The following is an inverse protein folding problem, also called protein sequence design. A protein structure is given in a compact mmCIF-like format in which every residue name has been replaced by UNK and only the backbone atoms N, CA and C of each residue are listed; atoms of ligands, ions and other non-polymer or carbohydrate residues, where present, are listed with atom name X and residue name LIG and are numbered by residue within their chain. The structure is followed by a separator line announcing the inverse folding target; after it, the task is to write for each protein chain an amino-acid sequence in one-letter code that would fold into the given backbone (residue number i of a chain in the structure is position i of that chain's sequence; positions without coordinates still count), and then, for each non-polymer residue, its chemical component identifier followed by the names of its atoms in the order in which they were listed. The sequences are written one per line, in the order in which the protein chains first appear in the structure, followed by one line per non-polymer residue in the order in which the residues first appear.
data_IF_071079390610
#
_entry.id   IF_071079390610
#
_cell.length_a   1.000
_cell.length_b   1.000
_cell.length_c   1.000
_cell.angle_alpha   90.00
_cell.angle_beta   90.00
_cell.angle_gamma   90.00
#
_symmetry.space_group_name_H-M   'P 1'
#
loop_
_entity.id
_entity.type
_entity.pdbx_description
1 polymer ?
#
# COMPACT_ATOMS: atom_id res chain seq x y z
N UNK A 1 10.77 -1.71 4.72
CA UNK A 1 11.28 -1.71 6.11
C UNK A 1 11.36 -2.75 7.02
N UNK A 2 12.56 -3.66 7.81
CA UNK A 2 12.43 -4.15 8.65
C UNK A 2 12.27 -3.77 10.31
N UNK A 3 12.68 -2.43 10.43
CA UNK A 3 12.40 -1.92 12.05
C UNK A 3 11.81 -0.79 11.56
N UNK A 4 10.76 -0.57 13.02
CA UNK A 4 9.89 0.70 12.87
C UNK A 4 11.02 1.52 13.44
N UNK A 5 11.35 3.17 13.17
CA UNK A 5 10.88 4.22 13.77
C UNK A 5 10.01 5.12 13.33
N UNK A 6 9.89 6.44 14.60
CA UNK A 6 9.10 7.16 14.21
C UNK A 6 9.79 8.28 12.76
N UNK A 7 11.15 8.05 12.81
CA UNK A 7 11.91 9.10 12.54
C UNK A 7 13.29 8.13 11.79
N UNK A 8 12.65 7.41 10.33
CA UNK A 8 13.89 6.72 10.02
C UNK A 8 15.18 6.97 9.03
N UNK A 9 14.96 7.94 9.09
CA UNK A 9 15.82 9.05 8.12
C UNK A 9 16.49 9.41 9.25
N UNK A 10 17.70 10.51 8.55
CA UNK A 10 18.73 11.70 8.56
C UNK A 10 18.65 12.70 7.97
N UNK A 11 19.05 14.09 7.77
CA UNK A 11 19.27 14.74 6.86
C UNK A 11 20.66 15.02 7.02
N UNK A 12 21.89 15.31 5.98
CA UNK A 12 22.95 16.11 6.39
C UNK A 12 22.64 17.38 5.48
N UNK A 13 23.78 18.55 5.63
CA UNK A 13 24.14 19.29 5.09
C UNK A 13 25.50 19.68 4.21
N UNK A 14 25.48 20.59 3.46
CA UNK A 14 26.76 21.10 2.57
C UNK A 14 28.03 21.30 3.13
N UNK A 15 27.86 21.27 4.41
CA UNK A 15 29.07 21.26 5.79
C UNK A 15 29.45 20.28 6.31
N UNK A 16 28.81 19.16 6.06
CA UNK A 16 29.24 17.62 6.47
C UNK A 16 28.35 17.46 8.00
N UNK A 17 27.58 17.83 8.22
CA UNK A 17 27.00 18.18 8.87
C UNK A 17 25.50 17.42 9.24
N UNK A 18 25.78 16.57 9.75
CA UNK A 18 24.06 15.66 9.90
C UNK A 18 23.21 15.70 10.97
N UNK A 19 22.22 15.84 10.85
CA UNK A 19 21.12 16.08 12.20
C UNK A 19 19.96 14.78 11.93
N UNK A 20 19.85 14.02 13.03
CA UNK A 20 18.82 12.68 13.55
C UNK A 20 17.46 13.24 14.62
N UNK A 21 16.41 13.24 13.96
CA UNK A 21 15.15 13.70 14.66
C UNK A 21 15.21 15.38 15.25
N UNK A 22 16.07 15.97 14.76
CA UNK A 22 16.50 17.72 14.69
C UNK A 22 15.40 18.51 14.53
N UNK A 23 14.37 17.81 13.18
CA UNK A 23 13.57 19.20 12.99
C UNK A 23 12.59 18.38 13.15
N UNK A 24 10.91 19.45 12.61
CA UNK A 24 9.97 18.51 12.47
C UNK A 24 9.59 18.24 10.94
N UNK A 25 10.49 17.13 10.84
CA UNK A 25 10.53 16.20 9.83
C UNK A 25 9.26 15.38 9.58
N UNK A 26 8.65 14.38 9.17
CA UNK A 26 7.17 13.95 8.92
C UNK A 26 7.53 12.30 8.53
N UNK A 27 7.16 10.62 9.15
CA UNK A 27 7.12 9.55 8.60
C UNK A 27 5.58 9.22 8.52
N UNK A 28 5.45 8.48 7.47
CA UNK A 28 4.16 7.78 7.14
C UNK A 28 4.09 6.50 7.45
N UNK A 29 3.33 6.01 7.81
CA UNK A 29 2.99 4.55 7.78
C UNK A 29 1.70 3.84 7.72
N UNK A 30 1.07 2.88 6.74
CA UNK A 30 0.14 2.00 7.05
C UNK A 30 -0.49 1.57 8.16
N UNK A 31 -1.59 2.02 8.41
CA UNK A 31 -2.22 1.46 9.96
C UNK A 31 -3.36 0.19 9.95
N UNK A 32 -3.12 0.09 11.09
CA UNK A 32 -4.08 -1.10 11.72
C UNK A 32 -5.67 -0.84 11.79
N UNK A 33 -6.63 -1.50 12.02
CA UNK A 33 -7.89 -1.08 12.52
C UNK A 33 -7.93 -0.98 13.89
N UNK A 34 -6.80 -0.51 14.73
CA UNK A 34 -6.64 -0.02 15.96
C UNK A 34 -7.86 1.58 15.95
N UNK A 35 -8.57 2.03 16.95
CA UNK A 35 -9.45 2.84 16.88
C UNK A 35 -8.78 3.94 17.17
N UNK A 36 -8.48 5.37 16.91
CA UNK A 36 -8.29 6.72 17.35
C UNK A 36 -8.32 6.76 18.87
N UNK A 37 -7.16 6.57 19.75
CA UNK A 37 -7.88 7.14 21.08
C UNK A 37 -9.09 8.35 21.64
N UNK A 38 -9.74 8.16 21.91
CA UNK A 38 -11.10 8.66 22.44
C UNK A 38 -10.64 10.34 22.43
N UNK A 39 -9.59 10.73 23.22
CA UNK A 39 -8.89 11.66 23.46
C UNK A 39 -8.35 12.65 22.12
N UNK A 40 -8.00 12.51 21.14
CA UNK A 40 -7.40 12.54 20.52
C UNK A 40 -5.92 13.03 20.13
N UNK A 41 -5.55 12.73 21.38
CA UNK A 41 -4.02 13.17 22.02
C UNK A 41 -3.29 12.13 20.82
N UNK A 42 -2.16 12.70 20.37
CA UNK A 42 -0.59 11.93 19.85
C UNK A 42 -0.34 11.03 20.77
N UNK A 43 -0.17 10.15 19.76
CA UNK A 43 0.36 8.58 20.33
C UNK A 43 1.46 8.58 20.62
N UNK A 44 1.82 8.26 21.71
CA UNK A 44 3.49 8.39 22.26
C UNK A 44 3.74 6.73 21.19
N UNK A 45 5.43 6.82 21.56
CA UNK A 45 5.97 5.82 20.37
C UNK A 45 6.03 4.37 21.40
N UNK A 46 5.94 4.43 22.50
CA UNK A 46 6.06 3.10 23.08
C UNK A 46 4.64 2.32 22.84
N UNK A 47 3.85 3.17 22.71
CA UNK A 47 2.07 2.56 22.68
C UNK A 47 1.79 2.65 20.96
N UNK A 48 2.84 3.03 20.10
CA UNK A 48 2.32 3.00 18.66
C UNK A 48 2.22 1.59 18.22
N UNK A 49 3.13 0.39 18.92
CA UNK A 49 3.15 -0.76 18.34
C UNK A 49 1.87 -1.51 17.61
N UNK A 50 1.12 -1.12 18.27
CA UNK A 50 -0.76 -1.59 17.36
C UNK A 50 -1.34 -1.03 16.32
N UNK A 51 -0.97 0.32 16.39
CA UNK A 51 -0.96 1.00 15.03
C UNK A 51 -0.29 0.89 14.00
N UNK A 52 0.84 0.28 13.54
CA UNK A 52 1.24 0.32 12.45
C UNK A 52 1.15 -1.21 11.80
N UNK A 53 0.50 -1.28 11.11
CA UNK A 53 0.60 -2.57 10.11
C UNK A 53 2.17 -3.22 9.65
N UNK A 54 1.90 -4.30 9.26
CA UNK A 54 3.09 -5.47 8.62
C UNK A 54 3.11 -5.66 7.90
N UNK A 55 4.15 -5.91 7.20
CA UNK A 55 4.01 -6.40 5.93
C UNK A 55 5.07 -7.52 5.10
N UNK A 56 5.03 -8.16 4.51
CA UNK A 56 6.02 -9.23 4.16
C UNK A 56 6.31 -9.34 2.77
N UNK A 57 7.21 -9.71 2.53
CA UNK A 57 8.10 -9.38 1.23
C UNK A 57 8.01 -10.90 0.75
N UNK A 58 7.77 -11.18 -0.48
CA UNK A 58 7.42 -12.69 -1.24
C UNK A 58 8.11 -12.57 -2.38
N UNK A 59 8.48 -13.85 -2.56
CA UNK A 59 9.75 -13.92 -3.82
C UNK A 59 8.41 -14.42 -4.67
N UNK A 60 8.33 -14.41 -6.39
CA UNK A 60 7.45 -14.82 -7.15
C UNK A 60 8.21 -15.18 -8.72
N UNK A 61 8.02 -16.36 -8.81
CA UNK A 61 8.23 -17.06 -10.38
C UNK A 61 7.91 -15.87 -11.76
N UNK A 62 7.02 -15.28 -11.57
CA UNK A 62 6.27 -14.38 -12.48
C UNK A 62 5.94 -13.03 -12.27
N UNK A 63 5.10 -12.26 -13.01
CA UNK A 63 5.25 -10.77 -12.59
C UNK A 63 3.69 -11.20 -12.16
N UNK A 64 3.38 -9.73 -11.08
CA UNK A 64 2.37 -9.61 -10.16
C UNK A 64 2.15 -8.00 -10.81
N UNK A 65 0.21 -8.33 -11.15
CA UNK A 65 -0.20 -6.75 -11.15
C UNK A 65 -1.51 -6.41 -10.75
N UNK A 66 -2.04 -5.13 -10.79
CA UNK A 66 -3.25 -4.85 -10.16
C UNK A 66 -4.09 -4.98 -11.50
N UNK A 67 -5.55 -4.75 -11.27
CA UNK A 67 -6.44 -4.27 -12.48
C UNK A 67 -7.30 -4.22 -11.25
N UNK A 68 -8.05 -2.94 -12.08
CA UNK A 68 -8.69 -2.00 -11.16
C UNK A 68 -10.28 -1.98 -12.34
N UNK A 69 -11.42 -2.22 -11.45
CA UNK A 69 -13.10 -2.09 -12.45
C UNK A 69 -13.12 -0.98 -12.47
N UNK A 70 -12.90 0.25 -11.80
CA UNK A 70 -13.80 1.44 -11.63
C UNK A 70 -15.41 1.35 -11.54
N UNK A 71 -15.68 -0.18 -10.76
CA UNK A 71 -17.22 -0.20 -10.36
C UNK A 71 -17.16 -1.00 -9.20
N UNK A 72 -18.08 -1.31 -8.59
CA UNK A 72 -18.01 -1.88 -7.26
C UNK A 72 -17.88 -3.77 -7.71
N UNK A 73 -18.20 -3.93 -8.40
CA UNK A 73 -17.52 -5.29 -9.08
C UNK A 73 -16.02 -5.59 -9.14
N UNK A 74 -16.01 -6.60 -8.45
CA UNK A 74 -14.35 -7.26 -8.59
C UNK A 74 -13.96 -7.57 -9.94
N UNK A 75 -12.80 -6.65 -10.91
CA UNK A 75 -12.58 -7.33 -12.04
C UNK A 75 -11.76 -8.86 -11.87
N UNK A 76 -12.16 -9.17 -13.06
CA UNK A 76 -11.39 -10.52 -13.33
C UNK A 76 -9.72 -10.56 -13.98
N UNK A 77 -8.87 -11.55 -13.55
CA UNK A 77 -7.74 -11.40 -13.90
C UNK A 77 -7.50 -11.43 -15.20
N UNK A 78 -6.69 -10.84 -16.06
CA UNK A 78 -6.60 -11.50 -17.10
C UNK A 78 -6.07 -12.61 -17.79
N UNK A 79 -6.74 -13.18 -19.05
CA UNK A 79 -5.96 -14.59 -19.48
C UNK A 79 -4.70 -15.21 -19.39
N UNK A 80 -4.63 -16.54 -18.52
CA UNK A 80 -2.96 -16.81 -18.18
C UNK A 80 -2.45 -16.23 -16.80
N UNK A 81 -3.60 -15.34 -16.27
CA UNK A 81 -3.33 -14.82 -14.96
C UNK A 81 -4.31 -15.84 -13.64
N UNK A 82 -3.68 -15.59 -12.61
CA UNK A 82 -4.12 -16.54 -11.43
C UNK A 82 -4.44 -15.12 -10.33
N UNK A 83 -5.41 -14.95 -9.70
CA UNK A 83 -5.85 -14.07 -8.64
C UNK A 83 -5.01 -14.61 -7.25
N UNK A 84 -4.31 -13.61 -6.73
CA UNK A 84 -3.68 -13.58 -5.18
C UNK A 84 -4.58 -12.68 -4.24
N UNK A 85 -5.47 -11.65 -4.56
CA UNK A 85 -5.99 -11.37 -3.81
C UNK A 85 -7.35 -10.08 -4.29
N UNK A 86 -8.45 -9.35 -3.99
CA UNK A 86 -9.14 -8.28 -3.90
C UNK A 86 -8.32 -7.51 -2.87
N UNK A 87 -9.39 -6.04 -3.75
CA UNK A 87 -9.20 -5.25 -2.42
C UNK A 87 -10.10 -3.90 -3.29
N UNK A 88 -9.52 -3.06 -2.83
CA UNK A 88 -10.08 -1.34 -2.77
C UNK A 88 -8.98 -0.35 -3.63
N UNK A 89 -9.05 0.24 -4.67
CA UNK A 89 -8.10 1.19 -5.67
C UNK A 89 -7.81 2.25 -4.98
N UNK A 90 -6.84 2.09 -4.58
CA UNK A 90 -6.03 3.10 -3.75
C UNK A 90 -5.10 3.59 -4.51
N UNK A 91 -4.92 5.54 -4.56
CA UNK A 91 -4.63 6.00 -5.46
C UNK A 91 -3.37 6.29 -4.94
N UNK A 92 -3.36 7.10 -3.89
CA UNK A 92 -2.50 8.31 -3.69
C UNK A 92 -3.03 8.97 -1.69
N UNK A 93 -2.57 9.19 -1.69
CA UNK A 93 -2.49 10.03 0.07
C UNK A 93 -1.66 11.75 -0.04
N UNK A 94 -2.31 12.35 0.46
CA UNK A 94 -2.02 13.56 0.75
C UNK A 94 -2.22 14.24 2.53
N UNK A 95 -1.24 15.08 3.09
CA UNK A 95 -1.54 15.17 4.36
C UNK A 95 -1.15 16.52 4.71
N UNK A 96 -0.26 16.87 5.67
CA UNK A 96 0.68 18.62 5.88
C UNK A 96 1.56 18.94 5.20
N UNK A 97 0.88 20.27 4.68
CA UNK A 97 1.66 20.54 3.54
C UNK A 97 1.01 20.33 2.65
N UNK A 98 0.16 19.34 1.87
CA UNK A 98 -0.36 19.14 0.87
C UNK A 98 0.77 18.19 -0.08
N UNK A 99 1.48 17.77 0.92
CA UNK A 99 2.82 17.08 0.44
C UNK A 99 2.23 15.21 0.40
N UNK A 100 2.42 14.64 -0.21
CA UNK A 100 1.34 13.50 -0.96
C UNK A 100 2.29 11.80 -1.54
N UNK A 101 2.13 10.83 -1.31
CA UNK A 101 2.73 9.60 -2.18
C UNK A 101 2.03 9.26 -3.02
N UNK A 102 1.64 9.30 -4.01
CA UNK A 102 0.80 8.37 -5.09
C UNK A 102 1.58 6.57 -5.23
N UNK A 103 0.45 5.70 -5.96
CA UNK A 103 0.94 4.35 -6.51
C UNK A 103 1.00 4.49 -7.76
N UNK A 104 1.39 3.46 -8.37
CA UNK A 104 1.26 3.13 -9.68
C UNK A 104 -0.14 1.87 -9.77
N UNK A 105 -1.45 2.61 -10.49
CA UNK A 105 -2.46 1.91 -10.96
C UNK A 105 -1.65 0.27 -11.41
N UNK A 106 -0.75 0.01 -11.59
CA UNK A 106 0.06 -1.52 -12.08
C UNK A 106 0.38 -2.26 -11.05
N UNK A 107 0.77 -1.36 -9.85
CA UNK A 107 1.38 -2.02 -8.44
C UNK A 107 0.34 -2.67 -7.73
N UNK A 108 0.96 -3.59 -7.33
CA UNK A 108 -0.37 -4.58 -6.31
C UNK A 108 -0.37 -3.07 -4.94
N UNK A 109 0.44 -2.20 -4.79
CA UNK A 109 0.06 -1.09 -3.28
C UNK A 109 -0.79 -0.79 -4.10
N UNK A 110 -1.34 -0.64 -5.06
CA UNK A 110 -2.46 0.23 -5.50
C UNK A 110 -4.10 -0.32 -4.70
N UNK A 111 -3.81 -1.66 -4.23
CA UNK A 111 -4.54 -2.63 -4.63
C UNK A 111 -4.91 -3.06 -2.79
N UNK A 112 -5.52 -2.30 -1.78
CA UNK A 112 -5.19 -2.48 -0.80
C UNK A 112 -6.47 -3.47 -0.10
N UNK A 113 -6.18 -4.47 0.60
CA UNK A 113 -7.37 -6.10 1.04
C UNK A 113 -8.41 -4.91 1.72
N UNK A 114 -8.52 -3.79 2.86
CA UNK A 114 -9.01 -3.01 3.40
C UNK A 114 -9.17 -1.98 3.40
N UNK A 115 -10.75 -1.50 2.97
CA UNK A 115 -10.81 -0.07 2.98
C UNK A 115 -10.81 0.43 3.84
N UNK A 116 -10.17 1.74 4.30
CA UNK A 116 -10.43 2.58 5.32
C UNK A 116 -9.96 4.14 5.05
N UNK A 117 -10.99 5.38 5.78
CA UNK A 117 -10.98 6.58 5.26
C UNK A 117 -9.74 6.72 5.84
N UNK A 118 -8.91 6.21 6.82
CA UNK A 118 -7.55 7.06 7.36
C UNK A 118 -6.58 5.66 7.21
N UNK A 119 -6.21 5.43 5.41
CA UNK A 119 -5.45 3.59 6.21
C UNK A 119 -4.17 4.29 6.41
N UNK A 120 -3.54 5.32 6.39
CA UNK A 120 -2.16 5.63 7.20
C UNK A 120 -2.57 6.77 8.27
N UNK A 121 -1.13 6.71 9.27
CA UNK A 121 -0.42 7.17 10.39
C UNK A 121 0.30 7.86 10.08
N UNK A 122 0.68 9.51 11.12
CA UNK A 122 1.51 10.52 10.31
C UNK A 122 2.15 10.60 11.81
N UNK A 123 3.66 10.32 11.50
CA UNK A 123 4.41 10.57 13.03
C UNK A 123 5.92 11.06 12.82
N UNK A 124 6.12 11.84 13.90
CA UNK A 124 7.13 13.12 13.44
C UNK A 124 8.44 13.03 14.54
N UNK A 125 9.41 13.46 14.38
CA UNK A 125 10.64 13.20 15.14
C UNK A 125 10.85 13.81 16.74
N UNK A 126 9.97 13.82 17.20
CA UNK A 126 9.38 14.13 18.75
C UNK A 126 9.10 12.88 18.97
N UNK A 127 8.55 11.66 18.43
CA UNK A 127 8.44 10.37 18.91
C UNK A 127 7.20 9.89 19.19
N UNK A 128 6.34 10.85 18.38
CA UNK A 128 4.92 10.93 18.34
C UNK A 128 3.80 10.26 17.15
N UNK A 129 2.90 9.91 17.30
CA UNK A 129 2.36 9.74 15.77
C UNK A 129 0.33 10.47 16.38
N UNK A 130 -0.16 10.35 14.97
CA UNK A 130 -1.55 11.06 15.09
C UNK A 130 -1.96 10.71 13.96
N UNK A 131 -3.56 10.82 13.78
CA UNK A 131 -4.11 10.93 12.55
C UNK A 131 -4.78 12.42 12.82
N UNK A 132 -4.44 13.27 11.91
CA UNK A 132 -5.15 14.12 12.06
C UNK A 132 -5.84 14.79 10.38
N UNK A 133 -7.12 15.71 10.46
CA UNK A 133 -7.98 15.92 9.52
C UNK A 133 -7.75 16.17 8.35
N UNK A 134 -6.57 17.01 8.57
CA UNK A 134 -5.90 17.17 7.12
C UNK A 134 -5.03 15.96 6.30
N UNK A 135 -5.30 14.78 7.07
CA UNK A 135 -5.01 13.52 5.84
C UNK A 135 -5.93 13.26 5.45
N UNK A 136 -5.81 13.08 3.93
CA UNK A 136 -6.50 12.78 2.53
C UNK A 136 -6.24 11.62 1.87
N UNK A 137 -7.00 10.41 1.99
CA UNK A 137 -6.91 9.49 1.09
C UNK A 137 -7.85 9.64 -0.50
N UNK A 138 -7.09 8.96 -1.03
CA UNK A 138 -7.57 9.16 -2.70
C UNK A 138 -8.31 7.54 -3.46
N UNK A 139 -9.19 7.31 -3.60
CA UNK A 139 -9.49 5.99 -3.89
C UNK A 139 -9.89 6.15 -5.45
N UNK A 140 -10.10 5.20 -6.18
CA UNK A 140 -10.71 4.98 -7.69
C UNK A 140 -12.21 5.17 -7.40
N UNK A 141 -12.91 6.38 -8.24
CA UNK A 141 -14.46 6.53 -8.26
C UNK A 141 -15.47 5.32 -8.55
N UNK A 142 -16.23 4.47 -8.67
CA UNK A 142 -17.04 3.95 -9.41
C UNK A 142 -17.38 4.68 -11.02
N UNK A 143 -17.31 4.43 -11.96
CA UNK A 143 -17.86 5.20 -13.34
C UNK A 143 -18.58 4.36 -14.24
N UNK A 144 -19.45 4.65 -14.27
CA UNK A 144 -20.41 4.02 -15.42
C UNK A 144 -19.80 4.79 -16.80
N UNK A 145 -20.73 2.67 -17.99
CA UNK A 145 -19.61 3.62 -19.19
C UNK A 145 -20.35 5.09 -19.56
N UNK A 146 -21.74 4.81 -19.47
CA UNK A 146 -22.61 6.26 -19.93
C UNK A 146 -22.53 7.58 -19.80
N UNK A 147 -21.59 7.15 -18.28
CA UNK A 147 -21.42 8.77 -17.63
C UNK A 147 -19.91 9.31 -17.86
N UNK A 148 -18.97 8.30 -18.53
CA UNK A 148 -17.67 8.56 -18.83
C UNK A 148 -17.24 9.86 -18.99
N UNK A 149 -18.10 10.77 -20.16
CA UNK A 149 -17.54 11.96 -20.63
C UNK A 149 -18.63 13.18 -20.54
N UNK A 150 -19.77 12.58 -19.14
CA UNK A 150 -20.40 13.33 -18.85
C UNK A 150 -20.11 14.39 -17.27
N UNK A 151 -20.58 15.65 -17.09
CA UNK A 151 -20.09 15.83 -15.54
C UNK A 151 -20.57 15.23 -14.43
N UNK A 152 -19.82 15.08 -13.51
CA UNK A 152 -19.77 14.24 -12.58
C UNK A 152 -20.67 14.56 -12.06
N UNK A 153 -21.78 13.63 -11.53
CA UNK A 153 -22.93 14.37 -9.69
C UNK A 153 -21.63 14.29 -8.53
N UNK A 154 -22.20 15.58 -7.72
CA UNK A 154 -21.59 15.54 -6.86
C UNK A 154 -22.29 14.72 -5.66
N UNK A 155 -21.62 14.52 -4.91
CA UNK A 155 -22.17 13.38 -3.58
C UNK A 155 -21.38 13.55 -2.08
N UNK A 156 -21.53 13.42 -1.15
CA UNK A 156 -21.06 13.47 0.11
C UNK A 156 -21.66 12.05 0.08
N UNK A 157 -20.44 11.09 1.01
CA UNK A 157 -20.88 9.84 1.36
C UNK A 157 -20.44 9.98 2.90
N UNK A 158 -21.11 9.49 3.96
CA UNK A 158 -20.86 9.27 5.04
C UNK A 158 -20.72 7.21 5.57
N UNK A 159 -20.36 7.59 6.67
CA UNK A 159 -20.20 6.10 7.49
C UNK A 159 -21.34 5.34 6.66
N UNK A 160 -20.89 3.78 6.39
CA UNK A 160 -22.34 2.83 6.24
C UNK A 160 -21.95 2.67 4.38
N UNK A 161 -22.22 4.25 3.65
CA UNK A 161 -22.09 4.22 2.56
C UNK A 161 -21.04 4.27 1.51
N UNK A 162 -19.72 4.71 2.37
CA UNK A 162 -18.06 4.62 1.51
C UNK A 162 -17.92 4.17 0.71
N UNK A 163 -18.29 2.86 0.76
CA UNK A 163 -17.76 1.84 -0.13
C UNK A 163 -18.50 1.65 -1.40
N UNK A 164 -19.54 2.25 -1.66
CA UNK A 164 -20.35 1.96 -2.50
C UNK A 164 -20.04 2.99 -3.92
N UNK A 165 -19.16 3.65 -3.97
CA UNK A 165 -18.41 4.50 -4.96
C UNK A 165 -17.02 4.39 -5.04
N UNK A 166 -16.61 3.55 -4.12
CA UNK A 166 -14.88 2.58 -4.13
C UNK A 166 -14.82 2.06 -4.88
N UNK A 167 -14.16 2.18 -6.69
CA UNK A 167 -13.83 0.79 -7.36
C UNK A 167 -12.88 -0.24 -6.72
N UNK A 168 -13.61 -1.30 -7.05
CA UNK A 168 -12.43 -2.65 -6.67
C UNK A 168 -11.19 -2.65 -7.49
N UNK A 169 -10.18 -3.99 -7.01
CA UNK A 169 -9.29 -4.03 -7.55
C UNK A 169 -8.98 -5.56 -7.24
N UNK A 170 -8.27 -6.25 -8.31
CA UNK A 170 -7.88 -7.64 -7.70
C UNK A 170 -5.91 -7.71 -8.66
N UNK A 171 -5.68 -8.44 -7.38
CA UNK A 171 -4.17 -9.09 -7.84
C UNK A 171 -3.82 -9.88 -8.15
N UNK A 172 -3.34 -10.31 -9.75
CA UNK A 172 -3.34 -11.07 -10.34
C UNK A 172 -1.68 -11.49 -10.77
N UNK A 173 -0.95 -12.68 -10.44
CA UNK A 173 -0.16 -13.18 -10.97
C UNK A 173 -0.24 -14.28 -12.06
N UNK A 174 1.09 -13.67 -13.00
CA UNK A 174 1.10 -14.15 -14.39
C UNK A 174 1.70 -15.65 -14.26
N UNK A 175 0.82 -17.12 -14.98
CA UNK A 175 0.78 -18.41 -14.83
C UNK A 175 2.10 -18.57 -15.77
N UNK A 176 3.19 -19.20 -15.25
CA UNK A 176 4.21 -19.62 -15.75
C UNK A 176 3.62 -20.71 -17.22
N UNK A 177 4.29 -19.92 -18.36
CA UNK A 177 4.04 -21.09 -19.75
C UNK A 177 4.25 -22.52 -18.92
N UNK A 178 3.20 -23.76 -18.84
CA UNK A 178 3.35 -25.19 -18.73
C UNK A 178 1.47 -25.18 -18.47
N UNK A 179 0.29 -24.82 -19.17
CA UNK A 179 -0.75 -24.94 -19.08
C UNK A 179 -1.32 -25.33 -20.82
N UNK A 180 -0.98 -26.11 -21.26
CA UNK A 180 -1.80 -27.16 -22.09
C UNK A 180 -2.57 -28.02 -22.00
N UNK A 181 -3.52 -28.23 -21.68
CA UNK A 181 -4.27 -29.34 -22.12
C UNK A 181 -3.77 -31.12 -21.71
N UNK A 182 -3.18 -30.65 -20.37
CA UNK A 182 -3.03 -31.94 -19.39
C UNK A 182 -1.67 -32.89 -20.03
N UNK A 183 -0.36 -32.46 -20.08
CA UNK A 183 0.81 -32.88 -20.69
C UNK A 183 1.95 -32.18 -19.49
N UNK A 184 2.19 -32.90 -18.68
CA UNK A 184 3.73 -32.68 -17.99
C UNK A 184 4.99 -32.18 -18.80
N UNK A 185 5.19 -30.99 -19.45
CA UNK A 185 6.77 -31.18 -19.16
C UNK A 185 7.48 -30.74 -18.26
N UNK A 186 8.64 -31.05 -17.87
CA UNK A 186 9.37 -31.16 -17.34
C UNK A 186 10.23 -29.65 -17.90
N UNK A 187 10.50 -28.82 -16.48
CA UNK A 187 11.38 -27.52 -16.31
C UNK A 187 12.52 -27.53 -16.95
N UNK A 188 12.44 -27.02 -18.53
CA UNK A 188 13.43 -26.84 -18.68
C UNK A 188 14.41 -25.34 -18.59
N UNK A 189 14.64 -25.91 -16.84
CA UNK A 189 15.44 -24.56 -15.67
C UNK A 189 16.14 -25.02 -14.80
N UNK A 190 17.20 -26.58 -15.17
CA UNK A 190 18.07 -26.25 -14.19
C UNK A 190 19.60 -25.05 -14.70
N UNK A 191 19.42 -23.99 -13.78
CA UNK A 191 20.08 -23.21 -13.53
C UNK A 191 20.37 -23.50 -11.73
N UNK A 192 21.06 -23.58 -11.05
CA UNK A 192 22.00 -23.67 -10.44
C UNK A 192 22.05 -23.24 -8.94
N UNK A 193 21.48 -24.18 -8.09
CA UNK A 193 21.65 -24.45 -6.70
C UNK A 193 23.38 -23.43 -6.65
N UNK A 194 23.41 -21.89 -6.37
CA UNK A 194 24.08 -21.79 -5.67
C UNK A 194 24.88 -22.26 -4.51
N UNK A 195 25.46 -22.63 -3.52
CA UNK A 195 25.87 -22.89 -1.84
C UNK A 195 25.47 -21.72 -1.46
N UNK A 196 25.10 -21.25 -0.64
CA UNK A 196 25.27 -20.12 0.21
C UNK A 196 26.69 -20.12 0.85
N UNK A 197 27.48 -19.03 1.00
CA UNK A 197 29.09 -19.53 1.26
C UNK A 197 28.70 -18.73 2.47
N UNK A 198 28.80 -20.14 3.82
CA UNK A 198 29.11 -19.95 4.67
C UNK A 198 30.10 -19.17 5.45
N UNK A 199 30.49 -18.45 6.57
CA UNK A 199 31.05 -17.20 7.51
C UNK A 199 32.01 -18.42 7.61
N UNK A 200 33.55 -17.07 7.05
CA UNK A 200 34.93 -17.62 7.73
C UNK A 200 34.82 -16.83 8.60
N UNK A 201 35.22 -17.13 9.70
CA UNK A 201 35.68 -16.44 11.04
C UNK A 201 36.68 -16.66 10.79
N UNK A 202 38.00 -15.01 10.85
CA UNK A 202 39.27 -14.49 10.92
C UNK A 202 39.21 -13.46 12.14
#
# INVERSE_FOLDING_TARGET
MQRFSVMPFLFCNLNNVCNYASRNDYSYWLSTAEPMPMMMTPIPARDIKKYISRCSVCETTTRVIAVHSQSISIPSCPSGWEELWIGYSFLMSTDSGAEGSGQSLVSPGSCLEDFRASPFIECHGLGRCNYFATAHSYWLATVEESQMFSRPRQQTLKAGDLRTRIGRCAVCLKRPWNWDGGINIPDAGEYRRRPVYRSRNG
#
